data_IF_603704522006
#
_entry.id   IF_603704522006
#
_cell.length_a   1.000
_cell.length_b   1.000
_cell.length_c   1.000
_cell.angle_alpha   90.00
_cell.angle_beta   90.00
_cell.angle_gamma   90.00
#
_symmetry.space_group_name_H-M   'P 1'
#
loop_
_entity.id
_entity.type
_entity.pdbx_description
1 polymer ?
#
# COMPACT_ATOMS: atom_id res chain seq x y z
N UNK A 1 -29.66 8.16 10.61
CA UNK A 1 -30.82 9.02 11.78
C UNK A 1 -30.90 10.27 10.98
N UNK A 2 -31.55 11.16 11.74
CA UNK A 2 -32.53 12.52 10.99
C UNK A 2 -30.82 13.37 10.75
N UNK A 3 -30.43 14.27 9.93
CA UNK A 3 -29.81 14.91 9.79
C UNK A 3 -28.29 14.23 9.30
N UNK A 4 -28.71 12.31 8.80
CA UNK A 4 -27.42 12.26 7.56
C UNK A 4 -27.32 12.33 6.10
N UNK A 5 -26.34 13.11 5.93
CA UNK A 5 -26.37 13.32 4.39
C UNK A 5 -26.46 12.01 3.71
N UNK A 6 -26.46 12.51 2.30
CA UNK A 6 -27.20 11.65 1.34
C UNK A 6 -26.15 12.13 0.21
N UNK A 7 -25.65 11.53 -0.67
CA UNK A 7 -25.47 12.10 -2.19
C UNK A 7 -26.65 11.17 -3.42
N UNK A 8 -26.78 12.37 -3.99
CA UNK A 8 -28.11 12.10 -4.79
C UNK A 8 -27.94 12.21 -6.37
N UNK A 9 -28.32 11.39 -7.15
CA UNK A 9 -28.15 11.69 -8.95
C UNK A 9 -29.62 11.15 -9.14
N UNK A 10 -29.83 12.63 -10.31
CA UNK A 10 -30.91 12.56 -10.96
C UNK A 10 -31.11 11.66 -12.04
N UNK A 11 -31.68 10.81 -12.48
CA UNK A 11 -31.79 10.16 -13.82
C UNK A 11 -31.79 11.11 -15.02
N UNK A 12 -32.52 12.09 -14.39
CA UNK A 12 -33.01 13.97 -15.79
C UNK A 12 -31.71 14.08 -16.14
N UNK A 13 -30.91 14.54 -14.93
CA UNK A 13 -29.68 15.64 -14.77
C UNK A 13 -28.45 14.95 -14.55
N UNK A 14 -27.70 14.03 -15.35
CA UNK A 14 -26.84 13.33 -14.88
C UNK A 14 -25.61 13.72 -14.93
N UNK A 15 -25.30 14.94 -14.97
CA UNK A 15 -24.29 15.49 -14.50
C UNK A 15 -24.09 17.14 -13.91
N UNK A 16 -25.37 17.26 -12.87
CA UNK A 16 -25.80 17.68 -11.62
C UNK A 16 -25.53 16.90 -10.40
N UNK A 17 -24.79 17.08 -9.30
CA UNK A 17 -24.53 16.47 -7.99
C UNK A 17 -25.71 17.69 -7.16
N UNK A 18 -26.07 16.64 -6.27
CA UNK A 18 -27.02 16.98 -5.63
C UNK A 18 -26.60 16.49 -3.99
N UNK A 19 -26.67 16.95 -2.68
CA UNK A 19 -26.60 16.84 -1.47
C UNK A 19 -27.70 16.72 -0.87
N UNK A 20 -28.38 15.78 -0.26
CA UNK A 20 -29.87 15.76 0.36
C UNK A 20 -29.44 15.65 1.76
N UNK A 21 -30.55 16.00 2.79
CA UNK A 21 -30.22 15.83 4.57
C UNK A 21 -31.46 14.79 4.86
N UNK A 22 -31.62 13.92 5.46
CA UNK A 22 -32.48 13.13 6.03
C UNK A 22 -33.44 13.97 7.00
N UNK A 23 -34.53 14.07 6.78
CA UNK A 23 -35.07 14.80 7.90
C UNK A 23 -35.82 13.42 8.53
N UNK A 24 -36.69 12.38 7.74
CA UNK A 24 -37.04 11.43 8.66
C UNK A 24 -37.50 9.86 8.18
N UNK A 25 -37.21 9.16 8.37
CA UNK A 25 -37.48 7.80 8.07
C UNK A 25 -38.85 6.83 8.31
N UNK A 26 -39.55 6.13 7.79
CA UNK A 26 -40.70 5.41 8.34
C UNK A 26 -40.49 4.46 9.26
N UNK A 27 -40.93 4.17 10.79
CA UNK A 27 -40.38 3.28 11.68
C UNK A 27 -41.49 1.85 11.28
N UNK A 28 -42.05 1.50 10.15
CA UNK A 28 -42.40 0.53 9.68
C UNK A 28 -41.91 0.34 8.52
N UNK A 29 -41.53 -0.90 7.66
CA UNK A 29 -41.09 -1.69 6.57
C UNK A 29 -42.88 -1.79 5.89
N UNK A 30 -42.78 -1.64 4.76
CA UNK A 30 -44.33 -1.85 3.67
C UNK A 30 -43.78 -3.54 3.64
N UNK A 31 -44.45 -3.85 3.99
CA UNK A 31 -44.95 -5.93 3.58
C UNK A 31 -44.73 -6.02 2.39
N UNK A 32 -45.10 -5.59 1.29
CA UNK A 32 -45.14 -5.95 -0.56
C UNK A 32 -43.83 -5.54 -1.09
N UNK A 33 -43.53 -4.41 -0.38
CA UNK A 33 -42.55 -4.24 -1.48
C UNK A 33 -40.75 -4.60 -0.62
N UNK A 34 -41.33 -4.46 1.07
CA UNK A 34 -39.60 -4.69 1.62
C UNK A 34 -38.94 -3.62 2.59
N UNK A 35 -39.32 -2.26 1.87
CA UNK A 35 -39.18 -0.61 1.95
C UNK A 35 -39.35 0.06 3.21
N UNK A 36 -38.61 1.04 3.44
CA UNK A 36 -38.81 1.96 4.80
C UNK A 36 -39.15 3.60 3.78
N UNK A 37 -39.89 4.42 4.01
CA UNK A 37 -40.43 5.43 3.54
C UNK A 37 -38.99 5.85 3.83
N UNK A 38 -38.51 7.34 2.86
CA UNK A 38 -37.25 7.75 3.82
C UNK A 38 -37.71 9.35 2.88
N UNK A 39 -37.81 10.84 3.63
CA UNK A 39 -37.35 11.66 3.29
C UNK A 39 -36.51 12.91 3.91
N UNK A 40 -36.02 13.37 2.38
CA UNK A 40 -34.79 14.45 2.58
C UNK A 40 -35.07 15.55 1.57
N UNK A 41 -34.66 16.74 2.63
CA UNK A 41 -34.38 18.15 2.11
C UNK A 41 -33.35 18.29 1.23
N UNK A 42 -33.63 18.87 0.14
CA UNK A 42 -32.38 19.09 -0.95
C UNK A 42 -32.90 20.62 -1.44
N UNK A 43 -31.49 21.24 -1.17
CA UNK A 43 -31.65 22.89 -2.02
C UNK A 43 -31.88 22.67 -3.72
N UNK A 44 -33.11 23.44 -4.05
CA UNK A 44 -33.52 23.28 -5.70
C UNK A 44 -33.49 24.90 -6.10
N UNK A 45 -32.52 25.79 -5.68
CA UNK A 45 -32.20 27.06 -5.80
C UNK A 45 -32.77 27.34 -7.20
N UNK A 46 -32.07 26.70 -8.16
CA UNK A 46 -32.34 26.61 -9.43
C UNK A 46 -33.25 26.39 -10.78
N UNK A 47 -34.71 25.64 -9.45
CA UNK A 47 -35.61 25.02 -10.18
C UNK A 47 -35.78 24.28 -11.17
N UNK A 48 -34.58 23.41 -11.36
CA UNK A 48 -33.99 22.02 -11.65
C UNK A 48 -34.91 20.64 -11.38
N UNK A 49 -35.02 21.13 -10.19
CA UNK A 49 -35.35 19.32 -10.04
C UNK A 49 -37.18 19.86 -9.85
N UNK A 50 -37.41 18.29 -10.68
CA UNK A 50 -39.36 18.85 -10.50
C UNK A 50 -39.79 17.34 -10.20
N UNK A 51 -41.22 17.45 -9.67
CA UNK A 51 -41.83 16.02 -9.14
C UNK A 51 -41.80 14.99 -10.57
N UNK A 52 -41.95 13.30 -9.72
CA UNK A 52 -41.67 12.33 -10.58
C UNK A 52 -40.42 12.27 -11.11
N UNK A 53 -39.18 13.11 -10.93
CA UNK A 53 -37.77 12.31 -11.28
C UNK A 53 -37.83 11.65 -9.97
N UNK A 54 -37.01 10.46 -11.07
CA UNK A 54 -36.26 8.93 -10.31
C UNK A 54 -35.13 10.02 -9.69
N UNK A 55 -34.89 9.69 -8.85
CA UNK A 55 -33.24 9.45 -8.00
C UNK A 55 -32.79 8.49 -7.56
N UNK A 56 -31.59 8.22 -7.58
CA UNK A 56 -30.45 7.56 -6.52
C UNK A 56 -30.19 7.94 -5.57
N UNK A 57 -30.12 7.10 -4.29
CA UNK A 57 -29.77 8.28 -3.21
C UNK A 57 -28.48 7.50 -2.65
N UNK A 58 -27.17 7.84 -2.12
CA UNK A 58 -25.91 7.18 -1.46
C UNK A 58 -26.04 7.87 -0.01
N UNK A 59 -26.55 7.15 1.01
CA UNK A 59 -26.74 7.52 2.10
C UNK A 59 -25.33 7.55 3.11
N UNK A 60 -24.68 8.59 3.87
CA UNK A 60 -23.44 8.40 4.18
C UNK A 60 -23.76 8.07 5.84
N UNK A 61 -23.13 6.60 5.80
CA UNK A 61 -23.75 5.92 7.48
C UNK A 61 -23.02 6.40 8.57
N UNK A 62 -21.15 6.47 7.81
CA UNK A 62 -20.10 6.75 8.89
C UNK A 62 -19.29 7.63 7.82
N UNK A 63 -18.44 8.67 8.46
CA UNK A 63 -17.52 9.28 8.08
C UNK A 63 -16.47 9.54 8.98
N UNK A 64 -15.06 9.15 8.21
CA UNK A 64 -13.91 9.02 9.27
C UNK A 64 -12.75 10.37 8.12
N UNK A 65 -12.50 10.68 9.65
CA UNK A 65 -11.03 11.85 9.05
C UNK A 65 -9.87 11.15 8.87
N UNK A 66 -8.87 11.64 8.76
CA UNK A 66 -7.61 11.72 9.05
C UNK A 66 -6.90 10.27 8.72
N UNK A 67 -7.84 9.51 7.68
CA UNK A 67 -7.18 8.31 7.25
C UNK A 67 -6.74 8.67 5.92
N UNK A 68 -5.53 7.52 5.56
CA UNK A 68 -4.83 7.09 4.15
C UNK A 68 -6.09 6.57 3.52
N UNK A 69 -6.60 7.30 2.61
CA UNK A 69 -7.50 6.26 1.08
C UNK A 69 -7.34 7.19 -0.26
N UNK A 70 -7.42 6.07 -1.15
CA UNK A 70 -7.07 5.52 -2.65
C UNK A 70 -8.66 5.90 -3.03
N UNK A 71 -8.54 6.31 -4.39
CA UNK A 71 -9.88 6.19 -5.50
C UNK A 71 -9.55 4.54 -5.48
N UNK A 72 -10.71 4.38 -5.29
CA UNK A 72 -10.72 2.47 -5.57
C UNK A 72 -10.52 2.02 -6.87
N UNK A 73 -10.43 2.70 -8.07
CA UNK A 73 -10.02 2.58 -8.95
C UNK A 73 -8.21 2.32 -9.31
N UNK A 74 -7.33 2.60 -8.30
CA UNK A 74 -6.26 2.25 -8.48
C UNK A 74 -5.73 1.48 -7.67
N UNK A 75 -6.77 0.78 -6.89
CA UNK A 75 -6.56 -0.61 -6.08
C UNK A 75 -6.24 -1.65 -7.34
N UNK A 76 -5.69 -2.59 -7.24
CA UNK A 76 -5.03 -3.74 -8.12
C UNK A 76 -4.80 -4.98 -7.16
N UNK A 77 -4.78 -6.42 -7.94
CA UNK A 77 -4.47 -7.50 -7.25
C UNK A 77 -5.94 -8.40 -6.59
N UNK A 78 -5.49 -9.36 -6.18
CA UNK A 78 -6.66 -10.45 -5.45
C UNK A 78 -6.82 -9.72 -3.95
N UNK A 79 -7.50 -9.91 -3.14
CA UNK A 79 -7.77 -10.30 -1.53
C UNK A 79 -6.53 -10.10 -0.83
N UNK A 80 -6.28 -11.66 -1.40
CA UNK A 80 -4.78 -11.54 -0.39
C UNK A 80 -3.70 -10.71 -0.76
N UNK A 81 -3.38 -10.25 -1.82
CA UNK A 81 -2.27 -9.34 -2.50
C UNK A 81 -2.72 -8.64 -3.40
N UNK A 82 -3.03 -7.22 -2.25
CA UNK A 82 -3.46 -5.81 -2.96
C UNK A 82 -2.26 -5.04 -3.23
N UNK A 83 -2.31 -4.55 -3.70
CA UNK A 83 -1.02 -3.30 -4.05
C UNK A 83 -2.04 -2.32 -5.04
N UNK A 84 -1.01 -1.24 -5.09
CA UNK A 84 -1.01 0.17 -5.94
C UNK A 84 -0.18 0.41 -6.71
N UNK A 85 0.27 1.36 -7.86
CA UNK A 85 1.12 1.72 -8.57
C UNK A 85 1.49 3.02 -7.49
N UNK A 86 2.58 3.53 -7.18
CA UNK A 86 2.89 4.41 -6.58
C UNK A 86 3.38 5.56 -7.98
N UNK A 87 4.09 6.64 -8.16
CA UNK A 87 4.47 7.36 -8.73
C UNK A 87 6.49 7.24 -7.80
N UNK A 88 7.08 7.22 -9.06
CA UNK A 88 8.09 7.59 -8.14
C UNK A 88 8.78 8.51 -7.84
N UNK A 89 9.23 8.89 -7.28
CA UNK A 89 9.67 10.70 -6.75
C UNK A 89 10.99 11.01 -7.48
N UNK A 90 11.95 10.69 -7.37
CA UNK A 90 12.73 10.90 -8.76
C UNK A 90 13.25 10.86 -10.22
N UNK A 91 12.21 9.49 -10.75
CA UNK A 91 12.27 9.43 -12.00
C UNK A 91 10.89 9.32 -12.14
N UNK A 92 11.21 10.74 -13.63
CA UNK A 92 9.88 10.77 -14.29
C UNK A 92 9.29 9.74 -15.01
N UNK A 93 7.99 8.99 -15.10
CA UNK A 93 6.89 8.50 -15.43
C UNK A 93 7.22 6.70 -14.81
N UNK A 94 8.34 6.65 -13.73
CA UNK A 94 8.71 5.74 -13.09
C UNK A 94 6.75 5.01 -12.64
N UNK A 95 7.34 3.85 -11.93
CA UNK A 95 6.01 3.49 -11.04
C UNK A 95 6.27 2.06 -10.49
N UNK A 96 6.42 2.69 -9.10
CA UNK A 96 6.58 1.50 -8.09
C UNK A 96 5.13 0.22 -7.92
N UNK A 97 5.32 -1.02 -7.65
CA UNK A 97 4.38 -1.71 -7.41
C UNK A 97 4.52 -1.75 -5.90
N UNK A 98 3.75 -0.67 -5.14
CA UNK A 98 3.19 -1.16 -3.64
C UNK A 98 2.40 -2.06 -2.97
N UNK A 99 2.74 -2.79 -1.91
CA UNK A 99 2.10 -3.45 -1.62
C UNK A 99 1.19 -3.13 -0.43
N UNK A 100 -0.32 -3.11 -0.18
CA UNK A 100 -1.11 -1.98 0.42
C UNK A 100 -1.77 -3.20 1.79
N UNK A 101 -2.47 -3.14 2.84
CA UNK A 101 -3.42 -3.28 3.46
C UNK A 101 -4.47 -2.47 3.21
N UNK A 102 -5.48 -2.86 2.81
CA UNK A 102 -7.05 -2.44 2.87
C UNK A 102 -7.81 -2.19 4.48
N UNK A 103 -8.50 -1.29 4.90
CA UNK A 103 -8.99 -1.27 5.76
C UNK A 103 -10.62 -1.09 4.85
N UNK A 104 -11.03 -0.12 5.71
CA UNK A 104 -12.93 0.17 4.92
C UNK A 104 -12.75 0.11 3.60
N UNK A 105 -13.95 -0.02 2.78
CA UNK A 105 -14.00 0.16 1.45
C UNK A 105 -15.31 0.68 1.24
N UNK A 106 -15.40 1.78 1.07
CA UNK A 106 -16.58 2.32 0.19
C UNK A 106 -16.58 2.44 -1.24
N UNK A 107 -17.82 2.99 -2.20
CA UNK A 107 -18.26 3.09 -3.35
C UNK A 107 -17.19 3.64 -4.31
N UNK A 108 -16.68 4.93 -3.53
CA UNK A 108 -15.50 5.36 -4.27
C UNK A 108 -14.19 5.51 -3.92
N UNK A 109 -13.70 4.86 -2.43
CA UNK A 109 -12.98 5.16 -1.88
C UNK A 109 -12.30 3.47 -1.16
N UNK A 110 -10.92 3.61 -0.59
CA UNK A 110 -10.46 2.44 0.10
C UNK A 110 -9.62 3.05 1.07
N UNK A 111 -9.73 2.87 2.13
CA UNK A 111 -8.99 3.11 3.64
C UNK A 111 -7.57 2.37 3.19
N UNK A 112 -6.21 2.83 3.26
CA UNK A 112 -5.27 2.24 3.41
C UNK A 112 -4.93 2.34 5.08
N UNK A 113 -4.72 1.02 5.78
CA UNK A 113 -4.03 0.69 6.86
C UNK A 113 -2.62 0.82 6.72
N UNK A 114 -2.02 0.58 5.58
CA UNK A 114 -0.65 0.27 5.92
C UNK A 114 -0.06 0.37 3.62
N UNK A 115 1.32 0.64 3.66
CA UNK A 115 2.40 0.37 2.77
C UNK A 115 1.66 1.74 1.73
N UNK A 116 1.08 3.03 2.58
CA UNK A 116 1.43 4.01 1.85
C UNK A 116 1.71 5.35 2.99
N UNK A 117 2.35 6.78 2.15
CA UNK A 117 2.56 7.55 3.52
C UNK A 117 1.54 8.67 2.22
N UNK A 118 1.00 9.96 3.71
CA UNK A 118 0.66 10.96 3.19
C UNK A 118 1.35 11.79 2.15
N UNK A 119 0.21 12.04 1.50
CA UNK A 119 0.71 12.56 -0.29
C UNK A 119 1.73 11.85 -1.43
N UNK A 120 1.44 10.26 -1.26
CA UNK A 120 2.08 9.10 -2.09
C UNK A 120 0.88 9.45 -3.46
N UNK A 121 1.61 9.76 -4.61
CA UNK A 121 0.53 9.98 -5.71
C UNK A 121 0.67 8.70 -6.08
N UNK A 122 -0.93 7.88 -6.29
CA UNK A 122 -1.26 6.97 -6.87
C UNK A 122 -2.22 6.92 -8.07
N UNK A 123 -1.37 5.48 -9.32
CA UNK A 123 -2.19 5.57 -10.54
C UNK A 123 -3.97 4.94 -10.57
N UNK A 124 -4.51 5.81 -10.74
CA UNK A 124 -5.93 5.78 -11.02
C UNK A 124 -6.63 5.39 -12.08
N UNK A 125 -5.73 5.51 -13.67
CA UNK A 125 -6.57 5.17 -14.54
C UNK A 125 -4.82 4.01 -15.33
N UNK A 126 -5.17 3.37 -15.91
CA UNK A 126 -3.86 2.59 -16.97
C UNK A 126 -3.15 1.70 -15.77
N UNK A 127 -3.60 1.73 -14.77
CA UNK A 127 -2.66 0.66 -13.34
C UNK A 127 -3.04 -0.70 -14.13
N UNK A 128 -3.69 -1.01 -15.09
CA UNK A 128 -3.54 -2.70 -15.61
C UNK A 128 -2.96 -2.94 -16.35
N UNK A 129 -2.63 -1.83 -17.53
CA UNK A 129 -1.29 -1.82 -18.55
C UNK A 129 0.31 -1.93 -17.97
N UNK A 130 0.38 -0.91 -16.56
CA UNK A 130 1.48 -1.01 -15.89
C UNK A 130 2.05 -2.36 -15.20
N UNK A 131 0.55 -4.00 -15.14
CA UNK A 131 1.24 -4.86 -14.61
C UNK A 131 1.74 -5.48 -15.72
N UNK A 132 1.81 -4.85 -17.16
CA UNK A 132 2.42 -5.95 -18.20
C UNK A 132 3.94 -5.47 -18.60
N UNK A 133 4.25 -4.12 -18.69
CA UNK A 133 5.22 -2.93 -18.46
C UNK A 133 6.54 -3.35 -17.99
N UNK A 134 5.84 -3.78 -16.37
CA UNK A 134 7.31 -4.16 -15.50
C UNK A 134 7.62 -5.76 -15.52
N UNK A 135 6.79 -6.51 -16.43
CA UNK A 135 7.53 -7.87 -16.45
C UNK A 135 8.19 -8.07 -17.92
N UNK A 136 8.73 -6.95 -18.04
CA UNK A 136 9.58 -7.14 -19.51
C UNK A 136 10.90 -6.47 -18.50
N UNK A 137 11.52 -6.58 -17.27
CA UNK A 137 12.42 -6.80 -17.09
C UNK A 137 13.20 -7.30 -16.48
N UNK A 138 13.54 -8.78 -17.68
CA UNK A 138 14.33 -9.20 -18.35
C UNK A 138 15.29 -8.69 -18.76
N UNK A 139 16.69 -7.80 -18.30
CA UNK A 139 17.79 -7.18 -18.53
C UNK A 139 17.41 -7.52 -20.67
N UNK A 140 17.44 -6.55 -21.30
CA UNK A 140 17.00 -6.14 -22.43
C UNK A 140 18.67 -7.21 -22.92
N UNK A 141 19.33 -7.28 -22.58
CA UNK A 141 20.64 -8.56 -22.72
C UNK A 141 20.20 -9.81 -22.55
N UNK A 142 19.50 -10.39 -21.46
CA UNK A 142 19.27 -11.85 -20.81
C UNK A 142 18.09 -12.15 -21.92
N UNK A 143 17.36 -10.99 -22.19
CA UNK A 143 16.14 -11.58 -23.34
C UNK A 143 16.64 -11.86 -24.37
N UNK A 144 17.57 -10.63 -25.22
CA UNK A 144 18.52 -11.18 -26.24
C UNK A 144 19.22 -12.55 -26.62
N UNK A 145 19.92 -12.61 -25.23
CA UNK A 145 21.04 -13.65 -25.12
C UNK A 145 20.12 -15.19 -24.53
N UNK A 146 19.09 -15.02 -25.00
CA UNK A 146 18.13 -16.23 -24.31
C UNK A 146 17.70 -16.76 -25.48
N UNK A 147 17.67 -16.12 -26.49
CA UNK A 147 16.90 -16.14 -27.81
C UNK A 147 17.18 -16.62 -28.37
N UNK A 148 18.95 -16.28 -29.05
CA UNK A 148 19.66 -16.79 -29.63
C UNK A 148 21.23 -17.42 -29.18
N UNK A 149 20.99 -18.72 -28.79
CA UNK A 149 21.71 -19.50 -27.66
C UNK A 149 23.29 -19.31 -28.30
N UNK A 150 23.88 -18.03 -28.72
CA UNK A 150 25.05 -17.92 -28.65
C UNK A 150 25.86 -16.32 -27.96
N UNK A 151 26.75 -15.98 -27.42
CA UNK A 151 27.26 -14.71 -26.62
C UNK A 151 27.55 -13.94 -27.59
N UNK A 152 27.19 -12.73 -27.74
CA UNK A 152 27.90 -11.62 -28.14
C UNK A 152 28.86 -10.66 -27.11
N UNK A 153 29.62 -10.00 -28.22
CA UNK A 153 30.56 -9.13 -27.26
C UNK A 153 30.05 -7.37 -27.07
N UNK A 154 30.68 -6.67 -26.29
CA UNK A 154 29.66 -5.53 -25.86
C UNK A 154 29.56 -4.85 -26.77
N UNK A 155 30.62 -4.86 -28.51
CA UNK A 155 29.99 -3.90 -29.20
C UNK A 155 29.40 -4.78 -30.58
N UNK A 156 28.25 -5.57 -30.37
CA UNK A 156 27.67 -6.54 -30.81
C UNK A 156 28.11 -7.19 -32.04
N UNK A 157 29.21 -7.73 -31.83
CA UNK A 157 30.07 -8.27 -33.13
C UNK A 157 30.04 -9.87 -32.48
N UNK A 158 29.86 -11.36 -33.10
CA UNK A 158 29.91 -12.71 -32.99
C UNK A 158 31.34 -12.91 -32.28
N UNK A 159 30.95 -13.49 -31.16
CA UNK A 159 32.18 -14.04 -30.74
C UNK A 159 32.58 -15.68 -31.39
N UNK A 160 33.61 -15.51 -32.25
CA UNK A 160 34.29 -16.31 -32.99
C UNK A 160 34.91 -17.67 -31.60
N UNK A 161 34.74 -18.63 -31.98
CA UNK A 161 35.38 -19.74 -31.11
C UNK A 161 36.85 -19.20 -30.75
N UNK A 162 37.54 -18.37 -32.03
CA UNK A 162 39.37 -18.27 -31.70
C UNK A 162 39.56 -17.06 -30.38
N UNK A 163 38.07 -16.35 -30.57
CA UNK A 163 38.48 -14.97 -29.57
C UNK A 163 38.01 -15.50 -28.33
N UNK A 164 36.98 -16.75 -28.13
CA UNK A 164 36.45 -17.47 -27.06
C UNK A 164 38.25 -17.82 -26.60
N UNK A 165 38.63 -18.65 -27.22
CA UNK A 165 39.82 -19.06 -26.72
C UNK A 165 40.81 -18.35 -26.12
N UNK A 166 40.94 -17.20 -26.98
CA UNK A 166 41.90 -16.16 -26.31
C UNK A 166 41.38 -15.61 -25.49
N UNK A 167 40.08 -15.32 -24.86
CA UNK A 167 39.70 -14.86 -23.87
C UNK A 167 39.96 -16.04 -22.79
N UNK A 168 39.34 -17.30 -23.02
CA UNK A 168 39.87 -18.10 -22.26
C UNK A 168 41.09 -18.71 -21.74
N UNK A 169 42.17 -18.61 -22.81
CA UNK A 169 43.71 -18.58 -22.50
C UNK A 169 44.34 -17.87 -21.68
N UNK A 170 43.15 -16.07 -21.59
CA UNK A 170 43.88 -15.06 -20.91
C UNK A 170 43.45 -15.25 -20.07
N UNK A 171 42.72 -16.30 -19.39
CA UNK A 171 41.87 -16.51 -18.01
C UNK A 171 42.66 -18.28 -17.71
N UNK A 172 43.34 -18.68 -17.82
CA UNK A 172 44.00 -20.01 -18.29
C UNK A 172 45.68 -19.66 -17.01
N UNK A 173 46.50 -18.59 -16.96
CA UNK A 173 47.17 -18.18 -16.73
C UNK A 173 47.05 -17.40 -15.10
N UNK A 174 46.24 -17.72 -14.34
CA UNK A 174 46.56 -17.49 -13.15
C UNK A 174 45.61 -18.17 -12.12
N UNK A 175 46.28 -19.26 -11.60
CA UNK A 175 45.75 -20.20 -10.27
C UNK A 175 45.34 -19.35 -9.13
N UNK A 176 44.13 -19.46 -8.79
CA UNK A 176 43.91 -19.06 -7.37
C UNK A 176 43.25 -17.59 -7.22
N UNK A 177 42.10 -17.18 -7.54
CA UNK A 177 41.58 -15.72 -6.73
C UNK A 177 40.31 -16.64 -5.88
N UNK A 178 40.29 -16.23 -5.10
CA UNK A 178 38.93 -16.57 -3.84
C UNK A 178 37.98 -15.51 -4.60
N UNK A 179 36.61 -15.67 -3.96
CA UNK A 179 36.07 -14.41 -3.92
C UNK A 179 36.23 -13.53 -3.34
N UNK A 180 36.56 -12.10 -4.64
CA UNK A 180 36.39 -10.70 -3.53
C UNK A 180 34.88 -10.61 -3.54
N UNK A 181 34.34 -10.24 -2.60
CA UNK A 181 33.52 -9.37 -1.54
C UNK A 181 34.38 -7.85 -1.98
N UNK A 182 33.92 -6.86 -2.42
CA UNK A 182 34.17 -5.65 -2.51
C UNK A 182 35.05 -5.29 -1.15
N UNK A 183 36.35 -4.62 -1.18
CA UNK A 183 37.03 -4.52 0.23
C UNK A 183 36.21 -3.70 0.77
N UNK A 184 35.79 -4.30 2.03
CA UNK A 184 35.39 -3.42 3.57
C UNK A 184 36.87 -3.77 3.77
N UNK A 185 37.59 -2.57 4.41
CA UNK A 185 38.58 -2.64 5.33
C UNK A 185 38.87 -3.67 6.33
N UNK A 186 39.52 -4.69 7.00
CA UNK A 186 39.24 -5.35 8.08
C UNK A 186 38.78 -4.93 9.13
N UNK A 187 38.95 -3.66 9.68
CA UNK A 187 38.36 -2.93 10.73
C UNK A 187 36.69 -3.05 10.36
N UNK A 188 36.15 -3.10 9.17
CA UNK A 188 34.64 -3.15 8.93
C UNK A 188 33.61 -4.16 9.13
N UNK A 189 34.48 -5.27 9.07
CA UNK A 189 34.46 -6.73 9.48
C UNK A 189 34.68 -6.94 10.91
N UNK A 190 35.50 -6.42 11.82
CA UNK A 190 34.98 -6.00 13.22
C UNK A 190 34.20 -5.32 13.66
N UNK A 191 34.16 -4.29 13.37
CA UNK A 191 33.17 -3.17 13.30
C UNK A 191 31.45 -4.06 13.32
N UNK A 192 31.39 -4.95 12.32
CA UNK A 192 29.96 -5.57 12.24
C UNK A 192 29.76 -6.72 13.19
N UNK A 193 30.98 -6.90 13.19
CA UNK A 193 30.83 -7.95 14.32
C UNK A 193 30.61 -7.87 16.12
N UNK A 194 31.19 -6.82 16.22
CA UNK A 194 30.98 -6.24 17.57
C UNK A 194 29.77 -5.38 17.81
N UNK A 195 29.44 -4.83 16.33
CA UNK A 195 27.83 -4.34 16.22
C UNK A 195 26.53 -5.63 17.02
N UNK A 196 27.02 -6.55 16.16
CA UNK A 196 25.93 -7.92 16.11
C UNK A 196 25.97 -8.93 17.39
N UNK A 197 27.56 -8.63 18.32
CA UNK A 197 27.79 -8.74 19.46
C UNK A 197 26.44 -7.72 20.40
N UNK A 198 27.28 -6.89 20.52
CA UNK A 198 26.39 -5.73 21.14
C UNK A 198 24.86 -5.65 21.10
N UNK A 199 24.38 -5.94 20.28
CA UNK A 199 23.02 -6.22 19.70
C UNK A 199 22.17 -7.18 19.86
N UNK A 200 22.96 -8.85 20.09
CA UNK A 200 22.90 -9.62 21.08
C UNK A 200 22.65 -10.10 22.39
N UNK A 201 23.96 -8.97 22.76
CA UNK A 201 23.60 -8.92 24.44
C UNK A 201 22.54 -7.53 24.95
N UNK A 202 22.31 -6.44 24.15
CA UNK A 202 20.83 -5.97 24.00
C UNK A 202 19.53 -6.40 24.12
N UNK A 203 19.91 -7.36 23.67
CA UNK A 203 18.10 -8.21 23.21
C UNK A 203 18.37 -8.96 24.47
N UNK A 204 19.24 -9.70 25.14
CA UNK A 204 19.37 -10.35 26.03
C UNK A 204 19.36 -9.57 27.60
N UNK A 205 19.64 -8.49 27.81
CA UNK A 205 19.45 -7.41 28.54
C UNK A 205 17.96 -6.89 28.36
N UNK A 206 17.42 -7.14 27.27
CA UNK A 206 16.39 -6.42 27.61
C UNK A 206 14.87 -7.63 27.82
N UNK A 207 15.65 -8.85 27.28
CA UNK A 207 14.72 -9.78 28.14
C UNK A 207 15.24 -10.35 29.61
N UNK A 208 15.93 -9.77 29.89
CA UNK A 208 15.80 -9.99 31.49
C UNK A 208 15.25 -8.70 32.13
N UNK A 209 15.67 -7.64 32.06
CA UNK A 209 14.83 -6.63 32.68
C UNK A 209 13.32 -6.43 32.41
N UNK A 210 12.51 -7.20 31.79
CA UNK A 210 10.59 -7.62 32.00
C UNK A 210 10.44 -8.63 32.70
N UNK A 211 11.61 -8.78 33.64
CA UNK A 211 11.54 -10.48 34.98
C UNK A 211 11.66 -9.56 36.21
N UNK A 212 11.60 -8.59 36.72
CA UNK A 212 12.63 -7.95 37.96
C UNK A 212 11.56 -6.58 38.43
N UNK A 213 9.83 -6.93 38.54
CA UNK A 213 9.16 -5.61 38.98
C UNK A 213 7.69 -5.98 39.29
N UNK A 214 7.98 -7.33 39.82
CA UNK A 214 6.81 -7.75 40.24
C UNK A 214 7.08 -8.59 41.79
N UNK A 215 7.22 -7.77 43.15
CA UNK A 215 7.32 -8.24 44.06
C UNK A 215 7.95 -7.33 45.23
N UNK A 216 6.85 -6.37 46.09
CA UNK A 216 6.96 -6.05 47.49
C UNK A 216 6.14 -4.96 47.54
N UNK A 217 5.23 -5.07 48.09
CA UNK A 217 4.03 -3.86 48.71
C UNK A 217 4.23 -4.17 50.35
N UNK A 218 4.81 -3.12 50.55
CA UNK A 218 4.44 -3.21 52.08
C UNK A 218 3.11 -2.53 52.43
N UNK A 219 2.34 -3.56 53.35
CA UNK A 219 1.77 -3.57 54.42
C UNK A 219 2.37 -2.60 55.33
N UNK A 220 1.89 -1.34 55.56
CA UNK A 220 2.04 -0.66 57.45
C UNK A 220 1.24 -1.22 57.95
N UNK A 221 1.18 -1.66 59.10
CA UNK A 221 0.91 -1.64 60.41
C UNK A 221 0.33 -0.46 60.94
N UNK A 222 -0.86 -0.13 61.11
CA UNK A 222 -1.69 0.49 61.98
C UNK A 222 -1.11 0.23 63.21
N UNK A 223 -0.83 1.43 64.20
CA UNK A 223 -0.77 1.34 65.65
C UNK A 223 -2.05 1.89 66.12
N UNK A 224 -2.24 0.77 67.42
CA UNK A 224 -3.64 1.59 68.05
C UNK A 224 -2.61 2.06 69.08
N UNK A 225 -3.09 3.57 69.31
CA UNK A 225 -2.41 4.58 70.58
C UNK A 225 -3.92 4.94 70.87
N UNK A 226 -4.32 4.80 72.24
CA UNK A 226 -5.92 5.56 72.94
C UNK A 226 -5.08 6.60 73.44
N UNK A 227 -5.88 7.78 73.23
CA UNK A 227 -6.54 8.45 74.59
C UNK A 227 -7.99 9.58 73.93
#
# INVERSE_FOLDING_TARGET
KPGTVAHIKVAALPTEKFDGELLRFGTSADKASGTIDAIFRLPNTGGLLRADMRAEFSIVMSKRSNVVSVPRAALQGEASNRFVYVKDFDLANAFVKTPVTVGEINDRFVEITNGLLPADEVVTRGAYSLSFAGASSVSLKEALDAAHGHEHAADGSELTPEKKAEMDAKKGGAGGHAHEEGGASSLWMYATIVLFILLLIAVFTKKRGAAADEDEAPVKPIKKEAA
#
